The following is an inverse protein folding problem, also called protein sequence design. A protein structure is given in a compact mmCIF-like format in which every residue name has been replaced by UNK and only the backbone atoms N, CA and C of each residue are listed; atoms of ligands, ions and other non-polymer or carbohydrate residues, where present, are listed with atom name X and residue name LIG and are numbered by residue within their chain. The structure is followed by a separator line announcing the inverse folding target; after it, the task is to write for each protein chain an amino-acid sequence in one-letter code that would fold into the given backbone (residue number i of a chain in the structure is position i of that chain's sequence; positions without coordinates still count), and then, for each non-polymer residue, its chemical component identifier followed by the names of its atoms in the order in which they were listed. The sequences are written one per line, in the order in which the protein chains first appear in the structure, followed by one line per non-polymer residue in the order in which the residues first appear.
data_IF_793032243887
#
_entry.id   IF_793032243887
#
_cell.length_a   1.000
_cell.length_b   1.000
_cell.length_c   1.000
_cell.angle_alpha   90.00
_cell.angle_beta   90.00
_cell.angle_gamma   90.00
#
_symmetry.space_group_name_H-M   'P 1'
#
loop_
_entity.id
_entity.type
_entity.pdbx_description
1 polymer ?
#
# COMPACT_ATOMS: atom_id res chain seq x y z
N UNK A 1 20.62 58.59 37.01
CA UNK A 1 19.90 57.51 37.53
C UNK A 1 18.67 58.10 36.90
N UNK A 2 18.05 56.75 36.92
CA UNK A 2 16.59 56.79 36.81
C UNK A 2 15.62 57.71 36.32
N UNK A 3 14.88 57.47 34.69
CA UNK A 3 13.68 57.11 34.76
C UNK A 3 12.83 58.56 34.67
N UNK A 4 12.45 58.32 33.20
CA UNK A 4 11.13 59.18 32.95
C UNK A 4 10.34 58.27 32.18
N UNK A 5 8.80 58.28 33.63
CA UNK A 5 7.84 57.13 33.67
C UNK A 5 6.50 57.57 32.89
N UNK A 6 5.97 57.05 31.45
CA UNK A 6 4.64 57.18 31.18
C UNK A 6 3.90 58.68 30.81
N UNK A 7 3.76 58.49 29.36
CA UNK A 7 2.78 59.07 28.88
C UNK A 7 1.59 58.29 28.44
N UNK A 8 0.10 59.69 28.64
CA UNK A 8 -0.81 59.55 28.71
C UNK A 8 -1.70 58.08 28.41
N UNK A 9 -2.61 57.64 28.70
CA UNK A 9 -3.34 56.51 28.63
C UNK A 9 -5.15 57.20 28.43
N UNK A 10 -5.48 56.39 27.13
CA UNK A 10 -6.25 56.28 27.09
C UNK A 10 -7.83 57.31 26.53
N UNK A 11 -8.48 57.34 25.42
CA UNK A 11 -9.61 57.23 25.09
C UNK A 11 -9.57 57.39 23.55
N UNK A 12 -10.08 55.69 22.84
CA UNK A 12 -11.73 55.37 22.90
C UNK A 12 -12.36 55.79 21.84
N UNK A 13 -12.57 55.47 20.46
CA UNK A 13 -13.75 54.88 19.90
C UNK A 13 -13.80 54.36 18.60
N UNK A 14 -13.87 52.90 18.32
CA UNK A 14 -14.82 52.57 17.85
C UNK A 14 -15.80 52.43 16.53
N UNK A 15 -15.43 51.18 15.51
CA UNK A 15 -15.61 51.30 14.58
C UNK A 15 -15.24 50.04 13.56
N UNK A 16 -15.33 48.95 14.19
CA UNK A 16 -16.46 47.47 13.24
C UNK A 16 -16.09 47.44 11.94
N UNK A 17 -16.28 46.03 11.56
CA UNK A 17 -16.30 45.62 10.68
C UNK A 17 -15.39 45.16 9.52
N UNK A 18 -14.59 44.36 9.26
CA UNK A 18 -14.13 43.44 8.35
C UNK A 18 -12.79 42.40 8.33
N UNK A 19 -13.39 41.46 8.43
CA UNK A 19 -12.43 40.46 8.75
C UNK A 19 -11.31 40.05 7.57
N UNK A 20 -10.32 39.44 7.36
CA UNK A 20 -9.17 39.57 7.15
C UNK A 20 -8.66 39.21 6.12
N UNK A 21 -7.31 39.83 5.16
CA UNK A 21 -6.83 39.48 3.99
C UNK A 21 -5.13 38.94 4.61
N UNK A 22 -5.21 38.61 5.56
CA UNK A 22 -3.54 38.71 5.82
C UNK A 22 -2.85 37.45 4.61
N UNK A 23 -1.92 38.53 4.51
CA UNK A 23 -0.64 37.60 2.92
C UNK A 23 -0.25 36.24 3.79
N UNK A 24 0.21 35.46 2.89
CA UNK A 24 1.15 34.38 3.22
C UNK A 24 1.62 34.00 2.15
N UNK A 25 3.14 34.70 1.47
CA UNK A 25 3.78 33.77 0.64
C UNK A 25 3.83 32.39 1.02
N UNK A 26 3.78 31.36 0.07
CA UNK A 26 4.17 30.39 -0.07
C UNK A 26 4.12 29.71 -1.92
N UNK A 27 5.24 29.70 -2.42
CA UNK A 27 4.57 29.08 -3.94
C UNK A 27 4.43 26.96 -2.76
N UNK A 28 3.04 26.75 -3.04
CA UNK A 28 3.29 25.09 -3.13
C UNK A 28 4.40 24.45 -4.30
N UNK A 29 4.99 23.64 -3.14
CA UNK A 29 6.11 22.86 -4.36
C UNK A 29 5.20 21.93 -4.63
N UNK A 30 4.89 21.93 -5.91
CA UNK A 30 3.97 20.77 -6.65
C UNK A 30 5.10 19.78 -6.66
N UNK A 31 5.97 19.16 -5.52
CA UNK A 31 6.49 18.08 -5.60
C UNK A 31 5.64 17.12 -5.88
N UNK A 32 5.46 16.55 -6.74
CA UNK A 32 4.97 15.44 -7.50
C UNK A 32 6.05 14.37 -7.59
N UNK A 33 6.64 14.31 -6.46
CA UNK A 33 7.14 13.46 -6.22
C UNK A 33 6.19 12.26 -5.64
N UNK A 34 5.16 11.76 -6.23
CA UNK A 34 4.34 10.59 -6.02
C UNK A 34 5.33 9.74 -6.86
N UNK A 35 6.68 9.37 -6.83
CA UNK A 35 7.09 8.44 -7.64
C UNK A 35 6.29 6.99 -6.94
N UNK A 36 6.16 5.70 -7.96
CA UNK A 36 4.97 4.56 -7.16
C UNK A 36 6.18 4.26 -6.12
N UNK A 37 5.01 4.36 -4.58
CA UNK A 37 5.67 3.97 -3.47
C UNK A 37 5.41 1.84 -4.03
N UNK A 38 6.52 1.89 -4.37
CA UNK A 38 6.71 0.25 -4.67
C UNK A 38 7.23 0.29 -3.51
N UNK A 39 6.15 -0.20 -2.11
CA UNK A 39 6.47 -1.16 -0.82
C UNK A 39 7.43 -1.71 -1.46
N UNK A 40 8.12 -2.15 -0.03
CA UNK A 40 10.27 -2.99 -0.12
C UNK A 40 9.91 -4.04 -0.89
N UNK A 41 8.66 -4.42 -1.35
CA UNK A 41 8.37 -5.98 -1.92
C UNK A 41 8.31 -6.28 -3.42
N UNK A 42 8.78 -5.72 -4.26
CA UNK A 42 8.56 -5.07 -5.83
C UNK A 42 10.23 -5.71 -6.34
N UNK A 43 11.10 -6.45 -5.70
CA UNK A 43 11.81 -7.39 -6.27
C UNK A 43 11.49 -9.11 -6.62
N UNK A 44 10.56 -9.14 -6.15
CA UNK A 44 10.15 -10.69 -6.53
C UNK A 44 8.87 -10.74 -7.50
N UNK A 45 9.08 -11.32 -8.72
CA UNK A 45 8.13 -11.69 -9.88
C UNK A 45 7.14 -12.27 -9.53
N UNK A 46 6.19 -12.16 -8.65
CA UNK A 46 4.78 -13.05 -8.34
C UNK A 46 3.67 -12.62 -9.05
N UNK A 47 3.67 -13.48 -9.99
CA UNK A 47 1.82 -13.46 -10.62
C UNK A 47 1.22 -14.44 -11.15
N UNK A 48 -0.62 -14.09 -10.92
CA UNK A 48 -1.34 -14.96 -11.03
C UNK A 48 -2.36 -14.57 -12.06
N UNK A 49 -2.56 -15.71 -12.79
CA UNK A 49 -3.14 -15.39 -14.13
C UNK A 49 -4.41 -16.55 -14.29
N UNK A 50 -5.75 -16.22 -14.97
CA UNK A 50 -6.02 -15.37 -15.09
C UNK A 50 -6.35 -14.24 -14.25
N UNK A 51 -6.36 -12.96 -14.04
CA UNK A 51 -7.05 -11.87 -12.83
C UNK A 51 -8.10 -10.72 -13.62
N UNK A 52 -9.58 -10.87 -13.78
CA UNK A 52 -9.58 -11.50 -12.83
C UNK A 52 -9.83 -13.55 -12.99
N UNK A 53 -10.68 -14.17 -12.38
CA UNK A 53 -10.25 -15.76 -11.87
C UNK A 53 -11.67 -16.08 -11.83
N UNK A 54 -11.94 -16.81 -12.51
CA UNK A 54 -13.69 -17.83 -11.96
C UNK A 54 -13.21 -19.15 -11.29
N UNK A 55 -12.10 -18.98 -10.53
CA UNK A 55 -11.62 -20.42 -9.37
C UNK A 55 -10.22 -20.70 -9.81
N UNK A 56 -10.10 -21.14 -10.99
CA UNK A 56 -8.18 -21.51 -11.03
C UNK A 56 -7.97 -20.62 -11.72
N UNK A 57 -6.76 -20.40 -11.36
CA UNK A 57 -4.94 -19.58 -11.19
C UNK A 57 -4.29 -20.64 -11.53
N UNK A 58 -3.15 -20.47 -12.86
CA UNK A 58 -1.89 -20.32 -12.95
C UNK A 58 -1.22 -19.46 -12.03
N UNK A 59 -0.37 -19.55 -10.73
CA UNK A 59 0.71 -19.29 -10.23
C UNK A 59 2.15 -19.28 -11.31
N UNK A 60 2.34 -18.08 -11.55
CA UNK A 60 3.45 -17.64 -12.55
C UNK A 60 4.43 -16.93 -11.14
N UNK A 61 5.69 -17.69 -11.24
CA UNK A 61 6.79 -17.26 -10.39
C UNK A 61 8.48 -16.80 -11.30
N UNK A 62 8.13 -15.57 -11.29
CA UNK A 62 10.44 -15.61 -11.75
C UNK A 62 11.38 -15.22 -10.80
N UNK A 63 11.28 -16.46 -10.24
CA UNK A 63 12.55 -16.24 -9.07
C UNK A 63 13.55 -17.13 -9.38
N UNK A 64 14.87 -17.18 -9.09
CA UNK A 64 16.30 -18.37 -9.37
C UNK A 64 15.47 -19.35 -8.11
N UNK A 65 15.69 -20.01 -8.68
CA UNK A 65 16.00 -21.33 -7.47
C UNK A 65 16.46 -21.14 -6.21
N UNK A 66 15.88 -21.37 -5.27
CA UNK A 66 16.55 -20.85 -3.85
C UNK A 66 15.77 -21.11 -2.64
N UNK A 67 15.46 -20.39 -1.47
CA UNK A 67 14.93 -20.87 -0.53
C UNK A 67 14.19 -20.91 -0.52
N UNK A 68 13.33 -21.99 0.45
CA UNK A 68 11.42 -22.25 0.57
C UNK A 68 10.84 -21.34 0.01
N UNK A 69 10.10 -21.27 -0.58
CA UNK A 69 9.05 -20.05 -1.24
C UNK A 69 7.91 -20.36 -0.12
N UNK A 70 7.03 -19.85 0.55
CA UNK A 70 5.63 -19.72 1.05
C UNK A 70 4.87 -18.94 -0.39
N UNK A 71 3.97 -19.44 -0.60
CA UNK A 71 2.61 -18.04 -1.16
C UNK A 71 1.49 -18.58 -0.20
N UNK A 72 1.48 -17.33 0.93
CA UNK A 72 0.09 -17.18 1.48
C UNK A 72 -0.91 -16.10 0.92
N UNK A 73 -2.52 -16.87 0.67
CA UNK A 73 -3.25 -16.40 0.67
C UNK A 73 -4.20 -15.77 1.64
N UNK A 74 -4.39 -14.99 1.55
CA UNK A 74 -5.08 -13.91 2.85
C UNK A 74 -6.37 -13.60 2.08
N UNK A 75 -7.48 -13.36 2.68
CA UNK A 75 -8.36 -12.66 2.30
C UNK A 75 -8.37 -10.70 2.84
N UNK A 76 -10.15 -10.11 2.29
CA UNK A 76 -9.80 -8.51 2.63
C UNK A 76 -9.66 -8.17 4.25
N UNK A 77 -9.58 -9.06 5.39
CA UNK A 77 -9.42 -9.05 6.51
C UNK A 77 -7.99 -9.38 7.02
N UNK A 78 -7.29 -9.96 6.16
CA UNK A 78 -6.19 -10.31 6.67
C UNK A 78 -6.20 -12.04 7.13
N UNK A 79 -7.10 -12.56 7.19
CA UNK A 79 -7.19 -13.84 7.35
C UNK A 79 -6.49 -15.12 6.16
N UNK A 80 -5.71 -15.66 6.67
CA UNK A 80 -4.90 -16.67 6.35
C UNK A 80 -6.06 -18.00 5.77
N UNK A 81 -6.08 -17.93 4.36
CA UNK A 81 -7.24 -19.05 3.78
C UNK A 81 -6.54 -19.82 3.26
N UNK A 82 -4.88 -20.35 2.78
CA UNK A 82 -4.21 -20.83 1.96
C UNK A 82 -2.65 -20.62 1.99
N UNK A 83 -2.10 -22.18 2.46
CA UNK A 83 -0.54 -21.67 2.25
C UNK A 83 -0.04 -22.74 1.42
N UNK A 84 0.57 -22.27 0.54
CA UNK A 84 0.87 -23.05 -0.07
C UNK A 84 2.60 -22.99 -0.87
N UNK A 85 3.82 -24.07 -0.17
CA UNK A 85 4.78 -24.14 -0.81
C UNK A 85 5.24 -24.32 -2.13
N UNK A 86 5.92 -23.27 -2.45
CA UNK A 86 6.33 -22.81 -4.11
C UNK A 86 8.00 -23.51 -3.94
N UNK A 87 8.21 -24.60 -4.87
CA UNK A 87 9.23 -24.88 -5.22
C UNK A 87 9.44 -24.39 -6.76
N UNK A 88 10.67 -23.91 -6.84
CA UNK A 88 10.73 -23.25 -8.37
C UNK A 88 11.01 -24.52 -9.37
N UNK A 89 11.86 -25.63 -8.52
CA UNK A 89 11.97 -26.76 -9.50
C UNK A 89 10.12 -26.97 -10.24
N UNK A 90 9.18 -27.18 -9.64
CA UNK A 90 7.94 -27.12 -9.77
C UNK A 90 7.24 -26.19 -10.34
N UNK A 91 7.40 -25.61 -9.94
CA UNK A 91 6.63 -23.84 -10.30
C UNK A 91 6.75 -23.32 -11.50
N UNK A 92 7.40 -24.11 -12.42
CA UNK A 92 7.75 -23.54 -13.84
C UNK A 92 7.25 -24.93 -15.04
N UNK A 93 6.64 -24.81 -15.87
CA UNK A 93 5.95 -23.40 -16.33
C UNK A 93 4.65 -22.73 -15.67
N UNK A 94 4.22 -23.08 -14.22
CA UNK A 94 3.41 -22.60 -13.85
C UNK A 94 2.51 -23.54 -12.68
N UNK A 95 2.09 -23.42 -11.41
CA UNK A 95 1.29 -24.31 -10.61
C UNK A 95 -0.09 -23.92 -10.89
N UNK A 96 -0.89 -24.77 -11.05
CA UNK A 96 -2.55 -24.29 -10.96
C UNK A 96 -3.20 -24.58 -9.41
N UNK A 97 -3.50 -23.45 -9.41
CA UNK A 97 -4.07 -23.92 -7.64
C UNK A 97 -5.98 -23.40 -7.95
N UNK A 98 -6.11 -24.28 -7.54
CA UNK A 98 -7.80 -24.47 -7.46
C UNK A 98 -8.71 -23.48 -6.53
N UNK A 99 -9.13 -22.76 -6.73
CA UNK A 99 -9.68 -21.53 -5.99
C UNK A 99 -11.23 -21.52 -5.85
N UNK A 100 -11.40 -22.44 -6.65
CA UNK A 100 -13.38 -22.47 -6.67
C UNK A 100 -13.95 -22.82 -5.40
N UNK A 101 -13.22 -23.25 -4.30
CA UNK A 101 -13.78 -23.27 -2.94
C UNK A 101 -13.88 -22.16 -2.36
N UNK A 102 -13.68 -21.12 -2.71
CA UNK A 102 -13.67 -19.67 -2.76
C UNK A 102 -14.63 -18.87 -2.86
N UNK A 103 -15.49 -18.20 -1.77
CA UNK A 103 -16.13 -16.99 -2.75
C UNK A 103 -15.63 -16.06 -3.56
N UNK A 104 -16.53 -15.61 -4.71
CA UNK A 104 -16.23 -14.67 -5.32
C UNK A 104 -15.78 -13.14 -4.40
N UNK A 105 -14.90 -12.63 -4.58
CA UNK A 105 -14.37 -11.58 -4.15
C UNK A 105 -13.12 -11.02 -4.50
N UNK A 106 -12.21 -10.08 -3.60
CA UNK A 106 -10.84 -9.58 -3.47
C UNK A 106 -10.05 -10.20 -2.88
N UNK A 107 -9.31 -10.85 -2.64
CA UNK A 107 -8.21 -11.49 -1.90
C UNK A 107 -6.70 -11.35 -2.39
N UNK A 108 -5.83 -10.95 -1.19
CA UNK A 108 -4.44 -10.72 -1.47
C UNK A 108 -3.61 -12.17 -1.20
N UNK A 109 -2.47 -12.55 -2.13
CA UNK A 109 -1.44 -13.12 -1.95
C UNK A 109 0.23 -12.68 -2.06
N UNK A 110 0.58 -13.34 -1.03
CA UNK A 110 1.25 -12.91 -0.34
C UNK A 110 2.78 -13.96 -0.61
N UNK A 111 3.75 -13.02 -1.11
CA UNK A 111 5.32 -14.48 -0.95
C UNK A 111 5.87 -13.83 -0.02
N UNK A 112 6.42 -14.70 1.20
CA UNK A 112 7.06 -14.80 2.20
C UNK A 112 8.92 -16.20 1.96
N UNK A 113 9.51 -15.44 2.02
CA UNK A 113 10.83 -15.97 1.96
C UNK A 113 11.44 -15.77 2.78
N UNK A 114 12.19 -16.53 3.44
CA UNK A 114 12.69 -17.02 4.93
C UNK A 114 11.77 -16.62 5.90
N UNK A 115 10.42 -16.27 6.23
CA UNK A 115 9.55 -15.87 7.23
C UNK A 115 9.26 -14.29 6.77
N UNK A 116 10.03 -13.55 5.77
CA UNK A 116 9.46 -12.38 5.74
C UNK A 116 8.74 -12.33 4.53
N UNK A 117 7.51 -11.55 4.34
CA UNK A 117 6.79 -11.21 3.08
C UNK A 117 7.11 -10.82 2.25
N UNK A 118 7.88 -10.86 1.03
CA UNK A 118 8.84 -10.45 0.13
C UNK A 118 7.84 -10.22 -1.32
N UNK A 119 6.85 -9.77 -1.51
CA UNK A 119 5.85 -9.49 -2.44
C UNK A 119 4.17 -9.82 -1.48
N UNK A 120 3.23 -8.65 -2.23
CA UNK A 120 1.96 -8.72 -1.53
C UNK A 120 1.67 -8.27 -3.07
N UNK A 121 0.03 -8.74 -3.45
CA UNK A 121 -0.74 -8.62 -4.82
C UNK A 121 -2.16 -8.87 -4.71
N UNK A 122 -2.64 -8.80 -5.13
CA UNK A 122 -4.02 -8.71 -5.09
C UNK A 122 -4.96 -9.31 -6.24
N UNK A 123 -5.66 -10.31 -6.17
CA UNK A 123 -5.77 -11.22 -6.69
C UNK A 123 -7.47 -11.04 -6.71
N UNK A 124 -8.62 -11.02 -8.04
CA UNK A 124 -9.92 -10.83 -8.37
C UNK A 124 -10.63 -12.20 -8.27
N UNK A 125 -11.30 -12.98 -7.89
CA UNK A 125 -12.25 -13.65 -7.99
C UNK A 125 -13.69 -13.73 -8.16
N UNK A 126 -13.83 -14.01 -9.80
CA UNK A 126 -15.62 -14.00 -10.19
C UNK A 126 -16.02 -15.74 -9.92
N UNK A 127 -16.67 -15.86 -8.95
CA UNK A 127 -17.49 -17.03 -8.77
C UNK A 127 -19.22 -16.92 -9.64
#
# INVERSE_FOLDING_TARGET
MKIFTLFFLALAAAGLAGAPTATARTPKPLVLLAGPVQGPGEALGLSLYPNPSHGFVTVQMRQPAGPAYLLRLSNVIGQEIRSVALRPEISFPGLSLNLTDLPGGLYFYSLVVDGKVASTKRLVLQN
#
